data_IF_001858556587
#
_entry.id   IF_001858556587
#
_cell.length_a   1.000
_cell.length_b   1.000
_cell.length_c   1.000
_cell.angle_alpha   90.00
_cell.angle_beta   90.00
_cell.angle_gamma   90.00
#
_symmetry.space_group_name_H-M   'P 1'
#
loop_
_entity.id
_entity.type
_entity.pdbx_description
1 polymer ?
#
# COMPACT_ATOMS: atom_id res chain seq x y z
N UNK A 1 -10.72 11.47 8.34
CA UNK A 1 -9.88 10.65 6.91
C UNK A 1 -8.52 10.40 7.62
N UNK A 2 -8.21 9.28 6.76
CA UNK A 2 -6.85 9.14 6.97
C UNK A 2 -5.85 9.50 6.57
N UNK A 3 -4.56 9.34 7.18
CA UNK A 3 -3.18 9.68 6.10
C UNK A 3 -2.43 8.94 6.48
N UNK A 4 -2.10 8.67 4.65
CA UNK A 4 -1.07 7.71 4.73
C UNK A 4 0.62 8.23 3.83
N UNK A 5 0.30 9.36 3.99
CA UNK A 5 1.90 10.13 3.31
C UNK A 5 1.64 9.97 1.97
N UNK A 6 1.01 10.27 1.01
CA UNK A 6 0.65 10.89 -0.27
C UNK A 6 1.54 12.15 -0.36
N UNK A 7 2.87 11.96 -0.36
CA UNK A 7 4.14 12.99 -1.01
C UNK A 7 3.32 14.23 -0.08
N UNK A 8 4.27 15.11 0.49
CA UNK A 8 4.24 16.40 0.71
C UNK A 8 3.52 17.56 0.15
N UNK A 9 3.42 17.98 -0.68
CA UNK A 9 1.88 18.37 -0.95
C UNK A 9 0.93 18.11 -0.53
N UNK A 10 1.30 16.73 0.25
CA UNK A 10 0.00 16.49 0.64
C UNK A 10 -1.17 16.22 -0.35
N UNK A 11 -1.53 16.51 -1.17
CA UNK A 11 -2.67 16.28 -2.31
C UNK A 11 -2.90 14.86 -2.60
N UNK A 12 -4.04 14.50 -2.26
CA UNK A 12 -4.01 12.93 -3.11
C UNK A 12 -3.97 13.02 -4.88
N UNK A 13 -3.23 12.08 -5.38
CA UNK A 13 -3.17 12.26 -6.76
C UNK A 13 -4.13 13.36 -7.68
N UNK A 14 -3.99 14.40 -8.32
CA UNK A 14 -4.50 14.78 -9.43
C UNK A 14 -5.84 15.70 -8.29
N UNK A 15 -5.46 16.04 -6.56
CA UNK A 15 -6.26 16.92 -5.78
C UNK A 15 -7.74 16.11 -5.47
N UNK A 16 -7.78 14.66 -5.93
CA UNK A 16 -9.15 13.50 -5.95
C UNK A 16 -8.23 12.55 -4.65
N UNK A 17 -9.14 12.89 -3.42
CA UNK A 17 -9.11 11.29 -2.54
C UNK A 17 -9.20 10.14 -2.64
N UNK A 18 -10.06 9.80 -4.13
CA UNK A 18 -10.67 8.84 -4.31
C UNK A 18 -9.39 8.10 -5.34
N UNK A 19 -8.79 8.74 -5.67
CA UNK A 19 -7.38 7.72 -6.64
C UNK A 19 -6.00 7.58 -5.70
N UNK A 20 -6.16 7.89 -4.38
CA UNK A 20 -5.19 7.90 -3.63
C UNK A 20 -5.07 6.60 -3.15
N UNK A 21 -4.38 5.92 -3.12
CA UNK A 21 -3.51 4.24 -2.66
C UNK A 21 -3.01 4.37 -1.49
N UNK A 22 -3.49 3.42 -0.65
CA UNK A 22 -3.08 3.68 0.98
C UNK A 22 -2.21 2.84 1.48
N UNK A 23 -2.76 1.99 1.70
CA UNK A 23 -1.97 0.22 2.24
C UNK A 23 -2.46 -1.02 1.54
N UNK A 24 -1.21 -1.49 1.17
CA UNK A 24 -0.82 -3.13 0.55
C UNK A 24 -0.97 -3.86 1.90
N UNK A 25 -1.78 -5.19 1.72
CA UNK A 25 -1.69 -6.14 2.66
C UNK A 25 -1.63 -7.23 2.01
N UNK A 26 -0.27 -8.52 2.83
CA UNK A 26 -0.77 -9.70 2.30
C UNK A 26 -0.02 -10.58 3.18
N UNK A 27 -1.37 -11.50 3.04
CA UNK A 27 -1.02 -12.71 4.31
C UNK A 27 -2.12 -13.92 4.11
N UNK A 28 -1.56 -14.91 4.75
CA UNK A 28 -2.48 -15.94 5.13
C UNK A 28 -4.14 -15.22 5.83
N UNK A 29 -4.57 -16.06 5.16
CA UNK A 29 -5.95 -16.37 6.19
C UNK A 29 -6.11 -16.70 7.41
N UNK A 30 -6.45 -16.04 8.56
CA UNK A 30 -6.47 -16.16 10.13
C UNK A 30 -7.79 -17.44 9.99
N UNK A 31 -8.46 -17.57 9.42
CA UNK A 31 -9.83 -18.14 9.12
C UNK A 31 -9.50 -19.58 8.39
N UNK A 32 -8.31 -19.47 7.67
CA UNK A 32 -8.25 -20.71 6.59
C UNK A 32 -6.46 -20.60 6.20
N UNK A 33 -5.36 -21.06 6.93
CA UNK A 33 -4.14 -20.96 6.58
C UNK A 33 -3.87 -21.73 4.97
N UNK A 34 -4.79 -22.12 4.37
CA UNK A 34 -4.92 -22.70 2.75
C UNK A 34 -5.06 -21.44 2.17
N UNK A 35 -5.55 -20.24 2.32
CA UNK A 35 -5.76 -19.35 1.44
C UNK A 35 -4.91 -18.09 1.85
N UNK A 36 -4.89 -17.01 0.77
CA UNK A 36 -4.37 -16.09 0.89
C UNK A 36 -5.14 -14.74 0.88
N UNK A 37 -4.99 -13.73 1.54
CA UNK A 37 -5.73 -12.72 1.68
C UNK A 37 -5.04 -11.29 0.71
N UNK A 38 -5.18 -10.79 0.26
CA UNK A 38 -4.64 -9.78 -0.31
C UNK A 38 -5.54 -8.14 -0.26
N UNK A 39 -5.01 -7.46 0.33
CA UNK A 39 -5.94 -5.77 0.66
C UNK A 39 -5.17 -4.74 -0.23
N UNK A 40 -6.11 -3.85 -1.00
CA UNK A 40 -5.38 -2.61 -1.58
C UNK A 40 -6.66 -1.98 -0.73
N UNK A 41 -5.72 -0.65 0.15
CA UNK A 41 -7.10 0.08 0.44
C UNK A 41 -6.56 1.49 -0.57
N UNK A 42 -7.54 2.23 -0.52
CA UNK A 42 -7.34 3.78 -1.15
C UNK A 42 -8.45 4.30 -0.69
N UNK A 43 -8.84 5.74 -0.72
CA UNK A 43 -9.22 6.66 -0.09
C UNK A 43 -9.10 7.00 1.00
N UNK A 44 -8.79 7.98 1.90
CA UNK A 44 -8.55 8.18 3.00
C UNK A 44 -10.14 8.58 3.61
N UNK A 45 -10.93 8.71 2.59
CA UNK A 45 -12.28 9.43 3.10
C UNK A 45 -13.39 8.12 2.93
N UNK A 46 -12.83 6.89 3.02
CA UNK A 46 -13.84 5.90 2.72
C UNK A 46 -15.29 5.78 2.45
N UNK A 47 -15.32 6.92 1.14
CA UNK A 47 -16.55 6.67 0.59
C UNK A 47 -16.58 6.64 -1.00
N UNK A 48 -17.19 6.94 -1.77
CA UNK A 48 -17.21 5.92 -2.90
C UNK A 48 -15.88 6.42 -3.55
N UNK A 49 -15.60 5.51 -4.62
CA UNK A 49 -14.33 5.19 -5.80
C UNK A 49 -14.64 6.24 -6.55
N UNK A 50 -13.59 6.78 -7.55
CA UNK A 50 -13.66 7.65 -8.82
C UNK A 50 -13.94 6.17 -9.99
N UNK A 51 -15.53 6.37 -10.67
CA UNK A 51 -15.52 5.61 -11.76
C UNK A 51 -15.03 5.71 -12.80
N UNK A 52 -13.84 6.52 -13.38
CA UNK A 52 -13.50 6.20 -14.55
C UNK A 52 -12.10 5.75 -13.89
N UNK A 53 -11.61 5.67 -13.06
CA UNK A 53 -10.46 5.27 -12.59
C UNK A 53 -10.47 3.12 -12.49
N UNK A 54 -9.58 2.72 -12.67
CA UNK A 54 -8.85 1.71 -12.43
C UNK A 54 -7.92 1.60 -11.50
N UNK A 55 -8.78 0.65 -10.42
CA UNK A 55 -7.15 0.28 -9.29
C UNK A 55 -7.29 -1.16 -9.19
N UNK A 56 -5.89 -1.64 -9.47
CA UNK A 56 -5.32 -2.74 -9.52
C UNK A 56 -4.41 -3.40 -8.82
N UNK A 57 -4.07 -4.80 -8.20
CA UNK A 57 -3.52 -5.74 -7.56
C UNK A 57 -2.50 -6.46 -8.97
N UNK A 58 -1.34 -6.35 -8.89
CA UNK A 58 -0.31 -6.96 -9.98
C UNK A 58 0.46 -7.62 -9.03
N UNK A 59 0.47 -8.97 -9.90
CA UNK A 59 1.69 -10.05 -8.88
C UNK A 59 2.57 -10.59 -10.02
N UNK A 60 3.59 -10.90 -9.91
CA UNK A 60 5.06 -11.26 -10.28
C UNK A 60 5.07 -12.97 -9.38
N UNK A 61 4.47 -13.85 -9.94
CA UNK A 61 4.78 -15.39 -9.10
C UNK A 61 6.32 -15.97 -9.41
N UNK A 62 7.23 -15.56 -10.28
CA UNK A 62 7.48 -16.14 -11.21
C UNK A 62 9.25 -15.81 -11.04
N UNK A 63 9.12 -14.75 -10.64
CA UNK A 63 10.72 -13.69 -10.04
C UNK A 63 11.29 -13.14 -11.32
N UNK A 64 10.66 -12.86 -12.73
CA UNK A 64 11.18 -12.12 -13.68
C UNK A 64 10.45 -10.39 -13.01
N UNK A 65 10.32 -10.50 -12.03
CA UNK A 65 9.71 -8.55 -11.95
C UNK A 65 7.99 -8.41 -12.42
N UNK A 66 7.97 -9.09 -13.34
CA UNK A 66 6.30 -8.75 -14.49
C UNK A 66 5.48 -9.43 -14.25
N UNK A 67 4.43 -8.57 -14.39
CA UNK A 67 3.07 -9.08 -13.89
C UNK A 67 2.35 -10.52 -14.86
N UNK A 68 2.72 -11.66 -13.31
CA UNK A 68 2.10 -12.98 -14.18
C UNK A 68 -0.07 -12.84 -13.82
N UNK A 69 -0.10 -12.43 -12.75
CA UNK A 69 -1.69 -12.01 -12.34
C UNK A 69 -1.93 -11.06 -12.04
N UNK A 70 -3.03 -10.41 -12.70
CA UNK A 70 -3.54 -9.09 -12.30
C UNK A 70 -5.47 -8.82 -11.70
N UNK A 71 -5.76 -8.27 -10.96
CA UNK A 71 -7.23 -8.02 -10.48
C UNK A 71 -6.89 -6.54 -10.41
N UNK A 72 -8.07 -6.37 -11.03
CA UNK A 72 -8.52 -4.85 -11.67
C UNK A 72 -9.79 -4.89 -11.49
N UNK A 73 -9.52 -4.01 -10.60
CA UNK A 73 -11.30 -3.39 -10.09
C UNK A 73 -11.80 -1.71 -10.33
N UNK A 74 -12.93 -2.11 -11.19
CA UNK A 74 -13.84 -0.80 -11.75
C UNK A 74 -14.97 -0.70 -11.20
N UNK A 75 -14.91 0.67 -10.76
CA UNK A 75 -16.27 1.00 -9.81
C UNK A 75 -17.46 1.61 -10.90
N UNK A 76 -18.53 1.37 -10.64
CA UNK A 76 -19.63 2.07 -11.31
C UNK A 76 -19.77 3.58 -10.57
N UNK A 77 -20.73 4.84 -11.22
CA UNK A 77 -20.96 6.04 -11.25
C UNK A 77 -21.65 5.43 -9.39
N UNK A 78 -21.34 6.43 -8.45
CA UNK A 78 -21.94 6.30 -7.41
C UNK A 78 -23.61 7.38 -7.62
N UNK A 79 -24.64 6.14 -7.27
CA UNK A 79 -26.01 6.62 -7.44
C UNK A 79 -26.55 6.70 -5.95
N UNK A 80 -27.65 7.64 -5.86
CA UNK A 80 -27.95 7.50 -4.38
C UNK A 80 -27.16 6.71 -3.10
N UNK A 81 -25.90 7.31 -2.69
CA UNK A 81 -25.04 6.65 -1.73
C UNK A 81 -24.97 5.18 -2.08
N UNK A 82 -24.88 4.64 -3.40
CA UNK A 82 -24.52 3.15 -3.56
C UNK A 82 -23.53 3.30 -4.56
N UNK A 83 -22.71 2.31 -5.18
CA UNK A 83 -21.68 1.73 -5.77
C UNK A 83 -21.41 0.63 -6.09
N UNK A 84 -21.14 -0.06 -7.52
CA UNK A 84 -21.09 -1.06 -7.53
C UNK A 84 -19.95 -1.55 -8.44
N UNK A 85 -18.81 -2.62 -8.09
CA UNK A 85 -17.85 -3.16 -8.59
C UNK A 85 -17.35 -4.17 -9.78
N UNK A 86 -16.88 -3.83 -10.40
CA UNK A 86 -16.54 -5.16 -11.10
C UNK A 86 -15.00 -5.42 -11.12
N UNK A 87 -14.91 -6.76 -10.90
CA UNK A 87 -13.79 -7.45 -10.44
C UNK A 87 -13.20 -8.13 -11.77
N UNK A 88 -11.98 -8.00 -12.77
CA UNK A 88 -11.41 -8.56 -13.82
C UNK A 88 -10.37 -9.47 -13.08
N UNK A 89 -10.29 -10.28 -13.60
CA UNK A 89 -8.73 -11.38 -13.16
C UNK A 89 -7.71 -11.85 -14.41
N UNK A 90 -6.59 -11.37 -14.77
CA UNK A 90 -5.93 -11.20 -16.23
C UNK A 90 -4.66 -12.37 -15.98
N UNK A 91 -4.13 -12.74 -16.50
CA UNK A 91 -3.22 -13.99 -16.65
C UNK A 91 -2.09 -13.96 -17.58
N UNK A 92 -0.74 -13.75 -17.56
CA UNK A 92 0.41 -13.58 -18.91
C UNK A 92 0.08 -12.49 -18.98
N UNK A 93 0.26 -12.18 -20.41
CA UNK A 93 -0.08 -11.52 -21.25
C UNK A 93 -0.87 -10.87 -20.76
N UNK A 94 -2.32 -10.25 -20.48
CA UNK A 94 -2.81 -9.96 -19.81
C UNK A 94 -3.11 -9.06 -18.86
N UNK A 95 -2.42 -9.71 -17.54
CA UNK A 95 -1.60 -9.53 -16.62
C UNK A 95 -0.69 -8.08 -16.74
N UNK A 96 0.03 -7.97 -17.68
CA UNK A 96 1.02 -6.95 -18.30
C UNK A 96 -0.04 -5.34 -18.83
N UNK A 97 -1.32 -5.65 -18.97
CA UNK A 97 -1.80 -4.68 -19.86
C UNK A 97 -2.47 -3.83 -18.62
N UNK A 98 -2.15 -2.77 -18.30
CA UNK A 98 -3.03 -1.67 -17.72
C UNK A 98 -4.75 -1.58 -17.96
N UNK A 99 -4.97 -2.07 -18.66
CA UNK A 99 -6.38 -2.15 -19.14
C UNK A 99 -6.99 -3.45 -18.00
N UNK A 100 -8.44 -2.84 -17.60
CA UNK A 100 -8.99 -4.36 -16.99
C UNK A 100 -9.74 -5.04 -17.91
N UNK A 101 -9.05 -5.84 -18.21
CA UNK A 101 -8.93 -6.86 -18.87
C UNK A 101 -8.70 -8.76 -18.38
N UNK A 102 -8.80 -9.62 -19.31
CA UNK A 102 -9.12 -11.16 -18.36
C UNK A 102 -10.57 -11.18 -18.47
N UNK A 103 -10.76 -12.37 -17.21
CA UNK A 103 -12.18 -12.75 -16.95
C UNK A 103 -12.73 -11.60 -15.73
N UNK A 104 -14.10 -11.38 -16.01
CA UNK A 104 -14.98 -10.45 -15.06
C UNK A 104 -15.02 -12.06 -13.54
N UNK A 105 -14.52 -12.05 -13.12
CA UNK A 105 -14.68 -12.79 -11.81
C UNK A 105 -16.24 -12.49 -10.55
N UNK A 106 -16.33 -10.94 -10.54
CA UNK A 106 -17.47 -10.67 -10.16
C UNK A 106 -18.09 -9.15 -10.81
N UNK A 107 -19.18 -9.50 -10.97
CA UNK A 107 -20.02 -7.94 -12.13
C UNK A 107 -20.91 -7.58 -11.28
N UNK A 108 -20.61 -6.35 -10.96
CA UNK A 108 -21.61 -5.28 -10.12
C UNK A 108 -21.98 -5.67 -8.91
N UNK A 109 -20.98 -6.22 -7.99
CA UNK A 109 -21.44 -6.66 -6.67
C UNK A 109 -21.58 -5.19 -5.55
N UNK A 110 -22.13 -5.21 -4.84
CA UNK A 110 -22.34 -3.91 -3.81
C UNK A 110 -20.51 -3.83 -3.46
N UNK A 111 -20.72 -2.27 -3.12
CA UNK A 111 -19.93 -1.93 -2.36
C UNK A 111 -20.62 -1.43 -0.82
N UNK A 112 -20.43 -1.54 0.33
CA UNK A 112 -20.55 -1.30 1.38
C UNK A 112 -19.75 -0.56 1.98
N UNK A 113 -20.55 0.96 1.91
CA UNK A 113 -20.39 2.12 3.00
C UNK A 113 -20.30 2.33 4.38
N UNK A 114 -21.53 1.34 5.26
CA UNK A 114 -22.41 1.17 6.15
C UNK A 114 -21.25 0.07 7.17
N UNK A 115 -21.78 -0.06 8.29
CA UNK A 115 -21.18 -1.59 9.06
C UNK A 115 -21.20 -2.58 8.93
N UNK A 116 -22.22 -3.29 8.11
CA UNK A 116 -22.51 -4.33 7.56
C UNK A 116 -21.78 -4.43 6.33
N UNK A 117 -20.83 -5.81 6.20
CA UNK A 117 -20.08 -5.86 5.21
C UNK A 117 -21.16 -6.81 3.94
N UNK A 118 -21.05 -5.98 2.43
CA UNK A 118 -22.07 -7.24 1.21
C UNK A 118 -20.50 -8.20 1.04
N UNK A 119 -20.41 -9.50 1.51
CA UNK A 119 -19.16 -10.36 1.12
C UNK A 119 -20.45 -11.37 0.18
N UNK A 120 -19.22 -11.07 -1.33
CA UNK A 120 -19.46 -11.79 -2.43
C UNK A 120 -18.61 -12.84 -2.37
N UNK A 121 -18.93 -14.12 -3.13
CA UNK A 121 -18.27 -15.05 -3.73
C UNK A 121 -18.24 -15.83 -4.87
N UNK A 122 -17.35 -15.93 -5.48
CA UNK A 122 -17.13 -16.81 -6.71
C UNK A 122 -16.30 -17.65 -7.38
N UNK A 123 -16.46 -18.90 -7.41
CA UNK A 123 -15.24 -19.65 -7.81
C UNK A 123 -14.72 -20.19 -6.21
N UNK A 124 -13.48 -19.71 -6.11
CA UNK A 124 -12.51 -19.81 -5.00
C UNK A 124 -12.67 -18.68 -4.19
N UNK A 125 -12.99 -17.51 -4.64
CA UNK A 125 -12.86 -16.22 -4.65
C UNK A 125 -13.94 -15.70 -3.47
N UNK A 126 -13.02 -15.15 -2.59
CA UNK A 126 -14.23 -14.59 -1.53
C UNK A 126 -13.34 -12.88 -1.65
N UNK A 127 -14.73 -11.87 -1.79
CA UNK A 127 -14.45 -10.64 -2.30
C UNK A 127 -15.29 -9.57 -1.60
N UNK A 128 -15.09 -8.47 -0.93
CA UNK A 128 -15.72 -7.01 -0.57
C UNK A 128 -14.62 -5.78 -0.94
N UNK A 129 -15.58 -4.74 -0.98
CA UNK A 129 -15.06 -4.10 -1.46
C UNK A 129 -15.85 -2.67 -0.26
N UNK A 130 -15.34 -2.01 0.24
CA UNK A 130 -16.39 -1.02 1.13
C UNK A 130 -15.27 0.04 2.29
N UNK A 131 -16.18 0.58 3.26
CA UNK A 131 -15.47 1.49 3.85
C UNK A 131 -14.72 0.54 5.06
N UNK A 132 -14.17 0.08 6.12
CA UNK A 132 -13.53 0.02 7.02
C UNK A 132 -12.73 0.98 7.59
N UNK A 133 -12.61 0.77 9.07
CA UNK A 133 -11.44 1.05 10.43
C UNK A 133 -10.38 0.67 9.61
N UNK A 134 -9.55 2.08 9.63
CA UNK A 134 -7.78 1.85 8.99
C UNK A 134 -7.15 1.00 10.14
N UNK A 135 -6.48 -0.06 9.82
CA UNK A 135 -5.76 -0.69 10.61
C UNK A 135 -4.09 -0.15 10.42
N UNK A 136 -3.97 1.03 10.02
CA UNK A 136 -2.68 1.99 9.89
C UNK A 136 -2.62 2.44 10.50
N UNK A 137 -1.22 2.52 11.89
CA UNK A 137 -1.17 3.03 12.60
C UNK A 137 0.15 4.42 12.74
N UNK A 138 0.00 5.29 13.31
CA UNK A 138 1.09 5.78 13.38
C UNK A 138 1.21 7.65 14.02
N UNK A 139 2.34 7.62 15.10
CA UNK A 139 2.17 9.30 15.33
C UNK A 139 2.56 10.05 14.11
N UNK A 140 1.77 10.69 13.40
CA UNK A 140 1.96 11.82 12.28
C UNK A 140 3.01 12.95 13.09
N UNK A 141 2.54 13.46 14.47
CA UNK A 141 2.77 14.95 15.08
C UNK A 141 4.15 14.09 15.75
N UNK A 142 4.75 12.94 15.68
CA UNK A 142 5.64 12.94 16.26
C UNK A 142 6.77 12.50 15.16
N UNK A 143 6.27 12.40 13.77
CA UNK A 143 7.23 12.29 12.70
C UNK A 143 7.49 13.76 12.28
N UNK A 144 6.30 14.72 12.14
CA UNK A 144 6.39 15.96 12.07
C UNK A 144 7.47 17.10 12.99
N UNK A 145 8.18 16.37 14.48
CA UNK A 145 8.79 16.43 15.34
C UNK A 145 9.88 16.06 14.80
N UNK A 146 10.27 14.93 13.93
CA UNK A 146 11.36 13.85 13.94
C UNK A 146 11.97 14.73 12.53
N UNK A 147 11.31 15.53 11.32
CA UNK A 147 11.22 15.74 10.27
C UNK A 147 11.59 16.74 9.94
N UNK A 148 12.07 17.85 9.44
CA UNK A 148 11.83 18.74 8.02
C UNK A 148 10.83 18.88 7.30
N UNK A 149 9.79 19.17 7.24
CA UNK A 149 8.63 18.85 6.65
C UNK A 149 8.77 20.24 5.56
N UNK A 150 9.47 21.27 5.58
CA UNK A 150 9.43 22.42 4.90
C UNK A 150 10.78 22.23 3.51
N UNK A 151 10.43 23.40 2.30
CA UNK A 151 11.16 23.51 1.11
C UNK A 151 10.90 21.98 0.52
N UNK A 152 9.86 21.51 0.28
CA UNK A 152 9.59 20.50 -1.01
C UNK A 152 10.68 19.23 -0.75
N UNK A 153 11.37 19.23 0.51
CA UNK A 153 11.78 17.92 0.88
C UNK A 153 11.20 16.77 1.95
N UNK A 154 11.31 15.95 1.44
CA UNK A 154 10.00 15.03 2.17
C UNK A 154 11.16 13.99 3.06
N UNK A 155 11.04 14.45 4.69
CA UNK A 155 11.59 13.20 5.30
C UNK A 155 12.97 12.82 5.27
N UNK A 156 13.65 13.95 4.82
CA UNK A 156 15.16 13.75 4.20
C UNK A 156 15.91 14.12 5.33
N UNK A 157 16.12 15.08 6.40
CA UNK A 157 16.53 15.24 7.07
C UNK A 157 15.98 15.19 8.36
N UNK A 158 16.47 13.55 8.91
CA UNK A 158 15.91 13.94 10.60
C UNK A 158 16.69 14.49 11.79
N UNK A 159 15.99 15.75 12.81
CA UNK A 159 16.25 16.42 13.29
C UNK A 159 16.92 15.70 14.73
N UNK A 160 17.14 14.55 15.03
CA UNK A 160 17.40 13.38 16.32
C UNK A 160 18.32 14.07 16.96
N UNK A 161 20.29 14.48 16.63
CA UNK A 161 20.65 15.66 17.08
C UNK A 161 19.78 16.76 17.88
N UNK A 162 19.28 17.41 17.26
CA UNK A 162 18.34 18.84 17.80
C UNK A 162 17.61 19.03 18.57
N UNK A 163 16.96 17.43 18.68
CA UNK A 163 15.96 17.40 19.89
C UNK A 163 16.64 16.52 21.71
N UNK A 164 18.29 16.40 21.27
CA UNK A 164 19.18 16.63 22.52
C UNK A 164 18.82 15.39 23.54
N UNK A 165 18.13 13.99 22.73
CA UNK A 165 17.81 13.35 23.55
C UNK A 165 15.94 13.13 24.00
N UNK A 166 15.46 14.29 23.46
CA UNK A 166 13.89 14.27 23.73
C UNK A 166 13.37 13.24 22.76
N UNK A 167 12.16 12.45 23.13
CA UNK A 167 11.67 11.46 22.48
C UNK A 167 11.17 12.62 21.13
N UNK A 168 10.48 12.52 19.85
CA UNK A 168 9.74 13.10 19.02
C UNK A 168 8.67 12.95 19.23
N UNK A 169 8.20 11.09 19.82
CA UNK A 169 6.96 10.73 19.58
C UNK A 169 5.90 11.36 20.97
N UNK A 170 4.39 11.67 20.39
CA UNK A 170 3.58 11.81 21.10
C UNK A 170 2.80 10.80 21.97
N UNK A 171 3.09 9.85 21.19
CA UNK A 171 2.44 8.46 21.46
C UNK A 171 1.05 8.72 21.31
N UNK A 172 0.12 9.20 20.51
CA UNK A 172 -0.86 9.12 19.84
C UNK A 172 -0.63 9.10 18.60
N UNK A 173 -1.62 7.55 18.59
CA UNK A 173 -1.83 7.46 16.94
C UNK A 173 -2.91 8.18 16.14
N UNK A 174 -2.41 8.63 14.78
CA UNK A 174 -3.71 9.50 14.11
C UNK A 174 -4.53 9.36 13.43
N UNK A 175 -4.06 8.03 13.54
CA UNK A 175 -5.49 6.75 12.81
C UNK A 175 -6.66 6.27 13.44
N UNK A 176 -6.12 6.35 14.76
CA UNK A 176 -7.17 5.65 15.88
C UNK A 176 -8.62 5.56 15.66
N UNK A 177 -9.69 6.65 14.66
CA UNK A 177 -11.05 6.82 14.74
C UNK A 177 -10.67 7.13 13.00
N UNK A 178 -9.75 6.40 12.51
CA UNK A 178 -9.74 6.46 10.73
C UNK A 178 -10.39 5.31 10.31
N UNK A 179 -11.07 5.89 8.84
CA UNK A 179 -11.55 5.14 8.00
C UNK A 179 -11.25 4.93 6.60
N UNK A 180 -11.12 4.06 5.70
CA UNK A 180 -10.36 3.55 5.03
C UNK A 180 -11.03 2.99 3.80
N UNK A 181 -11.03 3.31 2.02
CA UNK A 181 -11.66 2.29 1.52
C UNK A 181 -10.85 0.92 1.42
N UNK A 182 -11.54 -0.22 1.14
CA UNK A 182 -10.57 -1.28 1.24
C UNK A 182 -11.01 -2.39 0.13
N UNK A 183 -10.13 -2.91 -0.38
CA UNK A 183 -10.64 -3.76 -1.93
C UNK A 183 -10.23 -4.92 -0.73
N UNK A 184 -10.89 -6.29 -0.33
CA UNK A 184 -10.37 -7.36 -0.20
C UNK A 184 -10.57 -8.39 -0.74
N UNK A 185 -9.57 -9.06 -0.93
CA UNK A 185 -9.65 -10.35 -2.09
C UNK A 185 -9.18 -11.50 -1.07
N UNK A 186 -9.52 -12.53 -1.45
CA UNK A 186 -9.30 -13.54 -0.46
C UNK A 186 -9.29 -15.29 -1.74
N UNK A 187 -8.47 -16.02 -1.62
CA UNK A 187 -8.19 -16.76 -2.49
C UNK A 187 -7.30 -18.11 -2.67
N UNK A 188 -7.70 -19.25 -2.45
CA UNK A 188 -6.83 -20.55 -2.36
C UNK A 188 -5.07 -19.99 -2.44
N UNK A 189 -4.20 -20.81 -1.92
CA UNK A 189 -2.53 -20.21 -1.56
C UNK A 189 -1.83 -20.67 -2.84
N UNK A 190 -3.10 -21.74 -3.38
CA UNK A 190 -1.60 -22.30 -4.80
C UNK A 190 -2.47 -21.86 -6.27
N UNK A 191 -3.73 -20.63 -6.07
CA UNK A 191 -3.79 -20.32 -7.12
C UNK A 191 -2.90 -19.38 -7.56
N UNK A 192 -2.25 -18.53 -6.81
CA UNK A 192 -0.71 -17.86 -7.17
C UNK A 192 -0.33 -18.24 -7.60
N UNK A 193 -0.05 -19.60 -7.99
CA UNK A 193 1.30 -20.37 -8.29
C UNK A 193 2.57 -19.87 -8.23
N UNK A 194 2.64 -19.42 -7.15
CA UNK A 194 4.28 -19.05 -6.46
C UNK A 194 5.34 -20.54 -6.98
N UNK A 195 6.44 -20.02 -7.85
CA UNK A 195 7.31 -20.76 -7.56
C UNK A 195 8.60 -20.46 -6.09
N UNK A 196 8.48 -19.39 -5.69
CA UNK A 196 9.33 -19.53 -4.26
C UNK A 196 8.20 -18.19 -3.51
N UNK A 197 8.32 -16.94 -3.77
CA UNK A 197 7.85 -16.18 -3.11
C UNK A 197 6.91 -15.47 -4.31
N UNK A 198 5.98 -14.49 -4.05
CA UNK A 198 5.23 -13.50 -4.75
C UNK A 198 5.72 -11.99 -4.57
N UNK A 199 5.74 -11.27 -5.74
CA UNK A 199 5.62 -9.73 -5.46
C UNK A 199 4.63 -9.37 -5.69
N UNK A 200 4.16 -7.87 -4.96
CA UNK A 200 2.67 -8.07 -4.97
C UNK A 200 3.22 -5.95 -5.25
N UNK A 201 2.20 -5.38 -6.12
CA UNK A 201 1.93 -4.05 -6.16
C UNK A 201 0.58 -3.40 -6.42
N UNK A 202 0.39 -2.40 -6.06
CA UNK A 202 -0.73 -1.58 -6.22
C UNK A 202 -0.46 -0.26 -7.35
N UNK A 203 -1.76 -0.19 -8.23
CA UNK A 203 -1.82 0.98 -9.40
C UNK A 203 -3.39 1.48 -9.18
N UNK A 204 -3.08 2.68 -9.41
CA UNK A 204 -4.48 3.77 -9.93
C UNK A 204 -4.16 4.31 -10.83
N UNK A 205 -4.99 4.44 -11.79
CA UNK A 205 -4.71 4.81 -13.10
C UNK A 205 -6.40 5.68 -13.52
N UNK A 206 -6.19 6.80 -13.77
CA UNK A 206 -7.71 7.18 -14.30
C UNK A 206 -7.81 7.42 -15.94
N UNK A 207 -8.81 7.16 -16.10
CA UNK A 207 -9.15 7.26 -17.74
C UNK A 207 -9.31 8.84 -17.72
N UNK A 208 -8.37 9.84 -18.70
CA UNK A 208 -8.89 10.82 -19.57
C UNK A 208 -8.36 11.43 -21.03
N UNK A 209 -9.41 11.52 -21.60
CA UNK A 209 -9.44 11.80 -23.15
C UNK A 209 -9.36 10.77 -23.52
N UNK A 210 -9.98 9.41 -23.35
CA UNK A 210 -9.77 7.82 -24.01
C UNK A 210 -8.49 7.17 -23.22
N UNK A 211 -7.12 7.73 -23.03
CA UNK A 211 -6.02 7.37 -22.37
C UNK A 211 -5.89 6.71 -20.79
N UNK A 212 -5.01 6.26 -20.44
CA UNK A 212 -4.98 6.02 -18.51
C UNK A 212 -3.94 6.77 -18.70
N UNK A 213 -4.14 7.43 -17.29
CA UNK A 213 -3.37 8.41 -17.03
C UNK A 213 -2.57 8.02 -15.58
N UNK A 214 -1.05 7.40 -15.27
CA UNK A 214 -0.75 6.24 -13.91
C UNK A 214 -0.50 7.44 -13.07
N UNK A 215 -1.73 7.53 -11.95
CA UNK A 215 -1.83 8.61 -10.64
C UNK A 215 -0.88 7.94 -9.39
N UNK A 216 -0.99 6.82 -9.52
CA UNK A 216 -0.32 6.83 -7.97
C UNK A 216 0.19 4.61 -7.94
N UNK A 217 1.02 4.32 -7.60
CA UNK A 217 1.17 2.96 -6.92
C UNK A 217 1.48 2.74 -5.55
N UNK A 218 1.26 1.38 -5.04
CA UNK A 218 2.08 1.26 -3.94
C UNK A 218 2.33 -0.06 -3.61
N UNK A 219 3.91 -0.19 -2.98
CA UNK A 219 4.36 -1.58 -3.54
C UNK A 219 4.94 -1.69 -1.69
N UNK A 220 5.80 -1.51 -1.13
CA UNK A 220 6.02 -1.51 0.29
C UNK A 220 5.49 -0.48 0.89
N UNK A 221 5.26 -0.51 2.13
CA UNK A 221 4.53 0.19 2.89
C UNK A 221 5.67 1.90 3.26
N UNK A 222 4.85 2.70 2.61
CA UNK A 222 6.10 4.15 2.63
C UNK A 222 7.11 4.61 2.34
N UNK A 223 7.31 3.67 1.01
CA UNK A 223 8.35 3.88 0.21
C UNK A 223 8.13 5.24 -0.79
N UNK A 224 7.15 5.16 -0.64
CA UNK A 224 6.68 6.46 -2.09
C UNK A 224 6.57 7.69 -1.01
N UNK A 225 6.46 7.30 0.04
CA UNK A 225 6.30 8.79 0.98
C UNK A 225 7.60 9.15 1.66
N UNK A 226 8.57 8.15 1.92
CA UNK A 226 9.79 8.74 2.68
C UNK A 226 11.05 9.21 1.67
N UNK A 227 11.16 7.91 0.41
CA UNK A 227 11.75 8.11 -0.73
C UNK A 227 11.69 9.24 -1.60
N UNK A 228 10.34 9.69 -2.57
CA UNK A 228 10.24 10.15 -3.52
C UNK A 228 9.87 11.41 -2.66
N UNK A 229 10.38 12.71 -3.87
CA UNK A 229 10.30 14.23 -4.34
C UNK A 229 9.17 14.38 -4.60
N UNK A 230 8.41 15.56 -4.25
CA UNK A 230 7.53 16.46 -5.24
C UNK A 230 7.92 16.22 -6.84
N UNK A 231 9.16 16.46 -6.82
CA UNK A 231 9.49 17.05 -8.14
C UNK A 231 9.70 15.03 -8.56
N UNK A 232 9.86 14.37 -8.22
CA UNK A 232 10.10 12.82 -8.79
C UNK A 232 8.95 11.72 -8.61
N UNK A 233 7.62 12.34 -7.49
CA UNK A 233 6.60 11.46 -7.69
C UNK A 233 5.36 11.34 -8.64
N UNK A 234 5.85 12.27 -9.40
CA UNK A 234 4.76 12.04 -10.99
C UNK A 234 5.68 10.62 -11.59
N UNK A 235 6.71 10.83 -11.72
CA UNK A 235 7.36 9.79 -12.95
C UNK A 235 7.55 8.84 -12.21
N UNK A 236 7.67 8.50 -10.70
CA UNK A 236 7.59 7.38 -9.93
C UNK A 236 6.27 6.69 -10.00
N UNK A 237 4.86 7.50 -9.87
CA UNK A 237 3.75 6.78 -9.68
C UNK A 237 3.56 6.49 -11.17
N UNK A 238 3.79 6.81 -12.09
CA UNK A 238 3.56 6.65 -14.04
C UNK A 238 4.53 5.28 -14.10
N UNK A 239 5.25 4.94 -13.19
CA UNK A 239 6.39 3.85 -13.55
C UNK A 239 6.04 2.60 -13.37
N UNK A 240 6.42 1.33 -13.98
CA UNK A 240 6.70 0.24 -13.48
C UNK A 240 7.92 0.14 -12.71
N UNK A 241 7.53 -1.01 -11.67
CA UNK A 241 8.28 -1.66 -10.60
C UNK A 241 9.71 -2.21 -11.01
N UNK A 242 9.44 -3.17 -12.11
CA UNK A 242 10.63 -3.55 -12.80
C UNK A 242 11.95 -3.06 -13.47
N UNK A 243 11.85 -1.96 -13.52
CA UNK A 243 12.98 -0.86 -13.65
C UNK A 243 13.29 0.01 -12.62
N UNK A 244 12.61 0.22 -11.15
CA UNK A 244 12.66 0.93 -9.94
C UNK A 244 14.30 0.68 -9.64
N UNK A 245 15.19 -0.47 -9.38
CA UNK A 245 16.52 -0.37 -9.01
C UNK A 245 17.00 0.42 -10.15
N UNK A 246 16.92 0.43 -11.14
CA UNK A 246 17.69 1.09 -12.06
C UNK A 246 17.65 2.63 -11.79
N UNK A 247 16.20 3.14 -11.64
CA UNK A 247 15.96 4.43 -11.92
C UNK A 247 15.79 5.24 -10.69
N UNK A 248 15.37 4.82 -9.61
CA UNK A 248 15.47 4.90 -8.22
C UNK A 248 16.79 5.05 -7.09
N UNK A 249 17.74 3.67 -7.59
CA UNK A 249 18.52 3.52 -6.24
C UNK A 249 19.51 4.79 -5.83
N UNK A 250 19.77 5.56 -6.95
CA UNK A 250 20.73 6.40 -6.71
C UNK A 250 20.27 7.58 -5.75
N UNK A 251 18.85 7.86 -5.53
CA UNK A 251 18.00 8.78 -4.99
C UNK A 251 17.87 8.27 -3.56
N UNK A 252 17.76 6.52 -3.46
CA UNK A 252 17.53 6.53 -2.16
C UNK A 252 19.20 6.39 -1.50
N UNK A 253 20.23 6.24 -2.24
CA UNK A 253 20.98 5.66 -1.15
C UNK A 253 21.56 7.44 -1.12
N UNK A 254 21.11 8.36 -2.02
CA UNK A 254 21.21 9.70 -1.38
C UNK A 254 20.28 10.19 0.10
N UNK A 255 19.03 9.82 0.16
CA UNK A 255 18.23 10.05 1.14
C UNK A 255 19.00 9.27 2.30
N UNK A 256 19.01 7.70 2.06
CA UNK A 256 19.69 7.03 3.39
C UNK A 256 20.77 7.21 3.81
N UNK A 257 21.71 8.20 3.21
CA UNK A 257 22.99 9.56 3.45
C UNK A 257 23.06 10.17 4.20
N UNK A 258 21.59 11.16 4.11
CA UNK A 258 21.32 12.17 4.97
C UNK A 258 20.44 11.66 6.08
N UNK A 259 19.86 10.59 6.16
CA UNK A 259 19.06 9.74 7.46
C UNK A 259 19.76 9.46 8.87
N UNK A 260 20.35 8.17 8.07
CA UNK A 260 21.32 7.59 9.03
C UNK A 260 22.78 7.60 8.72
N UNK A 261 23.35 8.57 7.62
CA UNK A 261 24.92 8.66 7.37
C UNK A 261 25.47 7.50 6.89
N UNK A 262 24.48 6.78 6.23
CA UNK A 262 24.86 5.62 5.20
C UNK A 262 26.00 5.77 4.23
N UNK A 263 26.94 5.53 4.38
CA UNK A 263 27.77 5.14 2.89
C UNK A 263 26.86 4.29 1.66
N UNK A 264 27.81 4.70 0.41
CA UNK A 264 26.86 4.57 -0.92
C UNK A 264 26.70 2.67 -0.46
N UNK A 265 27.84 2.25 -0.42
CA UNK A 265 27.85 0.54 0.18
C UNK A 265 27.01 -0.15 0.89
N UNK A 266 26.87 0.79 2.09
CA UNK A 266 26.14 0.05 3.14
C UNK A 266 24.76 0.72 2.75
N UNK A 267 24.31 1.55 2.11
CA UNK A 267 23.15 2.19 1.50
C UNK A 267 22.57 0.46 0.64
N UNK A 268 23.41 0.43 -0.71
CA UNK A 268 23.04 -0.46 -1.52
C UNK A 268 22.65 -2.09 -0.67
N UNK A 269 23.65 -2.24 0.75
CA UNK A 269 23.77 -3.97 0.91
C UNK A 269 22.41 -3.52 2.12
N UNK A 270 21.91 -2.16 2.50
CA UNK A 270 20.33 -2.32 3.29
C UNK A 270 19.42 -2.76 1.99
N UNK A 271 19.29 -1.24 1.09
CA UNK A 271 18.52 -2.07 0.09
C UNK A 271 18.63 -3.39 -0.20
N UNK A 272 19.09 -3.88 -0.74
CA UNK A 272 19.35 -5.33 -1.46
C UNK A 272 18.93 -6.82 -0.01
N UNK A 273 19.10 -6.10 1.13
CA UNK A 273 18.53 -7.30 1.71
C UNK A 273 17.52 -7.16 2.50
N UNK A 274 16.84 -6.22 2.70
CA UNK A 274 15.23 -5.94 3.07
C UNK A 274 14.46 -6.05 1.55
N UNK A 275 14.90 -6.06 0.61
CA UNK A 275 14.16 -6.01 -0.95
C UNK A 275 13.89 -4.89 -1.15
N UNK A 276 13.78 -3.26 -0.45
CA UNK A 276 12.96 -2.31 -1.00
C UNK A 276 12.95 -1.76 -2.16
N UNK A 277 14.11 -2.19 -3.10
CA UNK A 277 13.66 -2.13 -4.85
C UNK A 277 13.63 -3.76 -5.17
N UNK A 278 12.96 -3.84 -6.30
CA UNK A 278 11.75 -2.93 -6.95
C UNK A 278 10.35 -2.94 -5.96
N UNK A 279 9.89 -1.63 -5.83
CA UNK A 279 8.96 -1.15 -4.81
C UNK A 279 7.61 -2.15 -5.59
N UNK A 280 7.82 -3.42 -4.63
CA UNK A 280 6.87 -4.65 -4.74
C UNK A 280 6.77 -5.39 -3.06
N UNK A 281 5.98 -5.10 -2.55
CA UNK A 281 5.88 -5.84 -1.73
C UNK A 281 5.77 -7.49 -1.71
N UNK A 282 7.07 -8.08 -1.47
CA UNK A 282 7.18 -9.48 -1.35
C UNK A 282 6.65 -10.79 -0.07
N UNK A 283 5.95 -11.53 -0.71
CA UNK A 283 5.53 -12.47 0.18
C UNK A 283 5.40 -13.79 -0.16
N UNK A 284 6.42 -14.70 0.94
CA UNK A 284 6.32 -15.68 0.65
C UNK A 284 5.57 -16.35 1.75
N UNK A 285 4.78 -17.37 0.60
CA UNK A 285 2.99 -17.90 1.51
C UNK A 285 3.33 -19.28 2.40
N UNK A 286 5.03 -19.85 2.38
CA UNK A 286 5.07 -20.98 2.92
C UNK A 286 5.53 -20.14 4.23
N UNK A 287 5.80 -18.91 4.50
CA UNK A 287 6.24 -18.46 5.99
C UNK A 287 5.06 -17.55 6.68
N UNK A 288 5.13 -17.78 7.74
CA UNK A 288 3.73 -16.58 8.54
C UNK A 288 4.38 -15.18 8.17
N UNK A 289 2.98 -14.55 7.99
CA UNK A 289 3.11 -13.15 7.37
C UNK A 289 3.95 -12.19 8.44
N UNK A 290 4.94 -11.58 8.08
CA UNK A 290 5.54 -10.11 9.54
C UNK A 290 6.32 -9.45 8.24
N UNK A 291 5.85 -8.15 7.94
CA UNK A 291 7.07 -7.07 7.33
C UNK A 291 8.33 -7.65 8.02
N UNK A 292 9.32 -7.71 6.58
CA UNK A 292 9.33 -7.44 5.49
C UNK A 292 8.66 -8.98 4.52
N UNK A 293 8.04 -9.79 4.76
CA UNK A 293 7.21 -10.83 4.34
C UNK A 293 5.71 -10.94 4.65
N UNK A 294 5.50 -9.98 3.43
CA UNK A 294 4.02 -9.79 3.21
C UNK A 294 3.98 -8.73 4.60
N UNK A 295 2.62 -8.11 4.92
CA UNK A 295 2.11 -7.19 5.81
C UNK A 295 1.27 -7.82 6.64
N UNK A 296 0.84 -7.83 7.92
CA UNK A 296 -0.49 -8.02 8.42
C UNK A 296 -1.13 -6.22 9.30
N UNK A 297 -1.79 -6.20 9.85
CA UNK A 297 -2.40 -4.95 10.82
C UNK A 297 -1.67 -5.12 11.75
N UNK A 298 -0.56 -5.61 11.96
CA UNK A 298 -0.35 -5.56 13.54
C UNK A 298 1.89 -5.27 13.49
N UNK A 299 1.72 -4.83 11.87
CA UNK A 299 3.19 -4.61 11.99
C UNK A 299 3.33 -2.86 11.81
N UNK A 300 4.17 -2.73 12.52
CA UNK A 300 4.53 -0.86 12.98
C UNK A 300 5.39 -0.93 12.06
N UNK A 301 5.09 -0.67 10.48
CA UNK A 301 5.86 -0.34 9.31
C UNK A 301 6.50 0.97 9.50
N UNK A 302 5.87 2.06 10.27
CA UNK A 302 6.51 3.43 10.48
C UNK A 302 7.69 3.14 11.51
N UNK A 303 7.89 2.62 12.51
CA UNK A 303 8.81 2.11 13.08
C UNK A 303 9.83 1.45 12.62
N UNK A 304 9.39 0.41 11.74
CA UNK A 304 10.08 -0.68 10.80
C UNK A 304 11.39 0.53 9.90
N UNK A 305 10.23 0.91 9.07
CA UNK A 305 10.70 1.96 8.17
C UNK A 305 11.84 3.23 8.65
N UNK A 306 11.38 3.85 9.48
CA UNK A 306 12.58 4.71 10.06
C UNK A 306 13.83 3.87 10.86
N UNK A 307 13.70 2.99 11.53
CA UNK A 307 14.99 2.10 12.22
C UNK A 307 15.62 1.76 10.69
N UNK A 308 15.27 1.26 9.80
CA UNK A 308 15.88 1.19 8.30
C UNK A 308 16.55 2.79 7.88
N UNK A 309 15.74 3.64 7.84
CA UNK A 309 16.56 4.70 7.26
C UNK A 309 17.65 5.10 8.19
N UNK A 310 17.70 5.42 9.38
CA UNK A 310 18.31 6.12 10.52
C UNK A 310 19.07 4.90 11.34
N UNK A 311 19.26 3.94 10.34
CA UNK A 311 20.70 2.35 11.07
C UNK A 311 19.81 2.20 12.79
N UNK A 312 18.75 2.25 13.16
CA UNK A 312 18.39 2.35 14.05
C UNK A 312 18.25 3.62 15.28
N UNK A 313 18.97 4.60 14.86
CA UNK A 313 18.72 6.33 15.93
C UNK A 313 17.56 6.69 15.92
N UNK A 314 16.50 6.13 15.38
CA UNK A 314 15.35 6.43 15.68
C UNK A 314 14.63 5.60 17.35
N UNK A 315 14.34 6.11 18.30
CA UNK A 315 13.37 5.49 19.03
C UNK A 315 12.23 5.11 18.52
N UNK A 316 11.72 3.45 18.70
CA UNK A 316 10.36 3.34 18.71
C UNK A 316 9.42 4.56 19.09
N UNK A 317 8.29 4.40 18.37
CA UNK A 317 7.03 5.20 18.65
C UNK A 317 6.47 5.05 20.15
N UNK A 318 6.62 3.33 20.02
CA UNK A 318 5.72 2.80 21.04
C UNK A 318 3.87 2.44 21.24
N UNK A 319 3.57 3.18 19.80
CA UNK A 319 1.89 2.77 19.48
C UNK A 319 1.96 1.58 19.60
N UNK A 320 0.94 1.20 19.73
CA UNK A 320 0.23 -0.58 19.39
C UNK A 320 -0.39 -0.39 18.68
N UNK A 321 -0.26 -1.98 18.46
CA UNK A 321 -1.36 -1.97 16.88
C UNK A 321 -3.33 -1.67 17.20
N UNK A 322 -3.99 -1.46 16.26
CA UNK A 322 -5.52 -1.28 16.60
C UNK A 322 -6.00 -2.55 17.08
N UNK A 323 -7.04 -2.81 17.91
CA UNK A 323 -7.48 -4.39 18.30
C UNK A 323 -9.13 -4.60 18.24
N UNK A 324 -9.51 -3.35 16.53
CA UNK A 324 -10.89 -3.64 16.21
C UNK A 324 -10.96 -4.39 15.00
N UNK A 325 -9.63 -5.08 14.44
CA UNK A 325 -9.44 -5.89 13.39
C UNK A 325 -9.99 -7.33 13.76
N UNK A 326 -10.90 -8.12 12.82
CA UNK A 326 -11.38 -9.40 12.79
C UNK A 326 -10.53 -9.95 12.46
N UNK A 327 -11.22 -11.55 12.83
CA UNK A 327 -10.24 -12.84 12.65
C UNK A 327 -11.60 -13.68 11.17
N UNK A 328 -12.00 -12.90 10.94
CA UNK A 328 -13.25 -13.52 9.79
C UNK A 328 -13.33 -12.20 8.70
N UNK A 329 -13.59 -13.04 7.27
CA UNK A 329 -13.61 -11.95 6.16
C UNK A 329 -14.83 -10.80 6.32
N UNK A 330 -14.34 -9.36 6.27
CA UNK A 330 -12.81 -9.22 5.53
C UNK A 330 -11.91 -8.42 6.19
N UNK A 331 -11.84 -8.66 7.82
CA UNK A 331 -10.67 -9.24 8.61
C UNK A 331 -9.99 -7.57 9.21
N UNK A 332 -10.63 -6.45 8.12
CA UNK A 332 -10.53 -5.54 8.79
C UNK A 332 -11.84 -4.78 9.78
N UNK A 333 -11.64 -3.85 10.56
CA UNK A 333 -12.69 -3.95 11.54
C UNK A 333 -13.73 -2.87 10.88
N UNK A 334 -14.83 -2.50 11.67
CA UNK A 334 -16.10 -2.10 11.53
C UNK A 334 -15.48 -0.47 11.49
N UNK A 335 -16.38 -0.05 10.30
CA UNK A 335 -16.31 1.74 10.07
C UNK A 335 -16.97 2.36 11.14
N UNK A 336 -15.89 3.34 11.60
CA UNK A 336 -16.38 4.26 12.73
C UNK A 336 -17.77 5.16 12.73
#
# INVERSE_FOLDING_TARGET
>A
MSNHFTGLSLGPPLGDQRLDLCDLYAFASPADAARTVLILNANPNADALHPDAIYRLAIDNDGDLQNDIAFSFVFSAPTDGRQTVDVFLAHGDEAESPEAVGEKIFSGVEVSFGKTPDIHTSGGFTFFAGARSDAFFFDFDGIKNLFDISGKRNFTSPHLADLGGKSPWTGQDSNTEANVFSMVLEMPTEYLGAKSDIRIWGRCSLRQDGKLNHVDRAGHPSVSSFFNTDDTKLEYNASEPVRDRERWIEQFIHLMGHTGDYTREEAIAAIDREGTLPDMLTYDTAKPAKYPNGRVFTDDVIDYRLAFLTKGECPPSGLSPHTDTLTEFPYLGTPH
#
